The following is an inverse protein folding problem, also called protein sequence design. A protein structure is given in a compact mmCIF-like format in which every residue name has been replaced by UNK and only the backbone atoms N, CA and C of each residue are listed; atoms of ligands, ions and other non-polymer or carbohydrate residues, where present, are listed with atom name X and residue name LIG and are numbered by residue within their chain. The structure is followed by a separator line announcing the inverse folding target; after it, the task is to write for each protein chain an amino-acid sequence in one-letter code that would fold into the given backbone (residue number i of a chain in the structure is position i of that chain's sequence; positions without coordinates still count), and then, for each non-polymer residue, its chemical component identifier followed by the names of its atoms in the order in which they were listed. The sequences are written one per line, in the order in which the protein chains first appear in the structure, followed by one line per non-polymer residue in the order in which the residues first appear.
data_IF_910903251499
#
_entry.id   IF_910903251499
#
_cell.length_a   1.000
_cell.length_b   1.000
_cell.length_c   1.000
_cell.angle_alpha   90.00
_cell.angle_beta   90.00
_cell.angle_gamma   90.00
#
_symmetry.space_group_name_H-M   'P 1'
#
loop_
_entity.id
_entity.type
_entity.pdbx_description
1 polymer ?
#
# COMPACT_ATOMS: atom_id res chain seq x y z
N UNK A 1 12.02 -10.06 3.76
CA UNK A 1 11.08 -11.01 2.94
C UNK A 1 10.50 -10.00 1.93
N UNK A 2 10.63 -10.38 0.83
CA UNK A 2 9.07 -9.51 -0.09
C UNK A 2 8.81 -10.12 -1.14
N UNK A 3 7.07 -9.93 -1.01
CA UNK A 3 6.23 -10.36 -1.73
C UNK A 3 6.02 -9.48 -2.84
N UNK A 4 5.50 -9.59 -4.44
CA UNK A 4 5.87 -8.69 -4.87
C UNK A 4 4.66 -9.37 -6.28
N UNK A 5 3.23 -8.74 -5.91
CA UNK A 5 1.95 -8.92 -6.83
C UNK A 5 2.42 -8.06 -7.97
N UNK A 6 2.20 -8.40 -9.61
CA UNK A 6 2.27 -7.48 -10.63
C UNK A 6 0.29 -7.02 -10.77
N UNK A 7 0.04 -5.60 -11.26
CA UNK A 7 -1.30 -5.44 -11.36
C UNK A 7 -1.64 -4.85 -12.83
N UNK A 8 -0.59 -5.44 -13.60
CA UNK A 8 -1.00 -5.34 -14.83
C UNK A 8 -2.26 -5.73 -14.99
N UNK A 9 -2.91 -6.70 -14.64
CA UNK A 9 -4.41 -7.73 -15.31
C UNK A 9 -5.48 -6.91 -13.92
N UNK A 10 -5.14 -5.83 -13.28
CA UNK A 10 -6.13 -5.13 -12.63
C UNK A 10 -7.15 -4.13 -13.25
N UNK A 11 -8.18 -4.18 -12.81
CA UNK A 11 -9.48 -3.36 -13.88
C UNK A 11 -9.25 -1.80 -13.61
N UNK A 12 -9.34 -1.25 -14.30
CA UNK A 12 -9.24 0.48 -14.14
C UNK A 12 -9.63 0.64 -12.86
N UNK A 13 -11.29 0.43 -12.80
CA UNK A 13 -12.10 0.74 -11.81
C UNK A 13 -11.26 0.49 -10.71
N UNK A 14 -10.90 -0.40 -10.29
CA UNK A 14 -10.26 -0.73 -8.62
C UNK A 14 -8.65 -0.23 -8.71
N UNK A 15 -8.30 -0.22 -9.80
CA UNK A 15 -6.93 0.95 -9.54
C UNK A 15 -6.81 2.27 -8.58
N UNK A 16 -8.07 2.80 -8.32
CA UNK A 16 -8.55 4.40 -7.61
C UNK A 16 -8.33 3.78 -6.12
N UNK A 17 -8.36 2.68 -5.62
CA UNK A 17 -8.78 2.08 -4.74
C UNK A 17 -7.24 1.38 -3.88
N UNK A 18 -6.43 1.36 -4.69
CA UNK A 18 -5.43 0.85 -4.68
C UNK A 18 -4.40 1.37 -3.26
N UNK A 19 -4.79 2.90 -3.39
CA UNK A 19 -4.07 3.94 -2.22
C UNK A 19 -4.43 3.53 -0.73
N UNK A 20 -5.63 3.35 -0.89
CA UNK A 20 -6.70 2.79 0.48
C UNK A 20 -6.53 1.20 0.70
N UNK A 21 -6.54 0.51 -0.23
CA UNK A 21 -6.41 -1.13 0.27
C UNK A 21 -4.99 -1.30 0.47
N UNK A 22 -4.27 -0.76 0.37
CA UNK A 22 -2.65 -0.28 0.79
C UNK A 22 -2.28 -0.25 1.93
N UNK A 23 -3.18 0.84 2.57
CA UNK A 23 -3.28 1.14 4.29
C UNK A 23 -4.06 -0.18 4.95
N UNK A 24 -5.05 -0.08 4.66
CA UNK A 24 -5.80 -1.51 5.08
C UNK A 24 -5.27 -2.30 4.99
N UNK A 25 -4.50 -3.24 3.90
CA UNK A 25 -3.85 -4.38 4.60
C UNK A 25 -3.26 -4.35 5.55
N UNK A 26 -2.47 -3.36 5.53
CA UNK A 26 -1.66 -3.42 6.86
C UNK A 26 -2.12 -3.34 8.15
N UNK A 27 -3.43 -2.91 8.55
CA UNK A 27 -4.18 -1.96 9.29
C UNK A 27 -5.65 -3.03 9.43
N UNK A 28 -5.31 -4.31 9.33
CA UNK A 28 -7.22 -5.24 9.83
C UNK A 28 -6.40 -6.55 9.80
N UNK A 29 -7.25 -6.93 10.69
CA UNK A 29 -7.12 -8.07 11.08
C UNK A 29 -7.35 -9.39 10.41
N UNK A 30 -7.61 -10.72 10.81
CA UNK A 30 -7.84 -11.81 9.62
C UNK A 30 -9.47 -12.23 10.27
N UNK A 31 -9.43 -13.18 9.36
CA UNK A 31 -11.11 -13.99 9.79
C UNK A 31 -10.62 -14.94 11.48
N UNK A 32 -9.44 -15.03 11.15
CA UNK A 32 -9.01 -15.69 13.07
C UNK A 32 -8.66 -14.89 13.68
N UNK A 33 -8.34 -13.28 13.67
CA UNK A 33 -7.53 -12.90 15.12
C UNK A 33 -8.68 -11.60 14.47
N UNK A 34 -8.69 -11.15 15.32
CA UNK A 34 -8.77 -9.24 15.33
C UNK A 34 -7.76 -8.46 15.31
N UNK A 35 -7.94 -7.34 14.40
CA UNK A 35 -6.36 -6.53 14.29
C UNK A 35 -5.03 -6.60 15.25
N UNK A 36 -6.00 -6.01 16.48
CA UNK A 36 -5.30 -6.19 18.03
C UNK A 36 -4.16 -7.34 18.22
N UNK A 37 -5.20 -8.51 18.29
CA UNK A 37 -4.34 -9.87 18.72
C UNK A 37 -3.55 -10.46 17.60
N UNK A 38 -3.97 -9.89 15.98
CA UNK A 38 -3.25 -9.92 14.76
C UNK A 38 -1.64 -9.82 14.73
N UNK A 39 -1.55 -8.19 14.88
CA UNK A 39 -0.81 -7.49 14.97
C UNK A 39 0.27 -7.57 16.11
N UNK A 40 0.00 -7.19 17.66
CA UNK A 40 0.63 -8.34 18.91
C UNK A 40 1.34 -9.52 17.73
N UNK A 41 1.01 -10.71 17.44
CA UNK A 41 1.61 -11.94 17.32
C UNK A 41 2.42 -11.47 15.70
N UNK A 42 1.94 -10.67 14.84
CA UNK A 42 3.19 -10.40 14.12
C UNK A 42 4.15 -9.31 14.22
N UNK A 43 4.02 -8.58 15.41
CA UNK A 43 5.04 -8.14 15.84
C UNK A 43 6.19 -8.93 16.85
N UNK A 44 5.47 -9.81 17.18
CA UNK A 44 6.16 -10.79 17.77
C UNK A 44 7.39 -11.31 17.27
N UNK A 45 7.16 -12.08 16.09
CA UNK A 45 7.92 -12.49 15.22
C UNK A 45 8.60 -12.10 14.32
N UNK A 46 8.29 -10.39 13.89
CA UNK A 46 8.76 -9.75 12.85
C UNK A 46 8.45 -7.99 12.88
N UNK A 47 9.30 -7.45 12.16
CA UNK A 47 9.28 -6.02 12.17
C UNK A 47 8.12 -5.24 11.68
N UNK A 48 6.50 -6.05 11.48
CA UNK A 48 5.48 -5.76 11.50
C UNK A 48 5.45 -5.73 9.49
N UNK A 49 4.30 -5.32 8.80
CA UNK A 49 4.07 -5.77 7.86
C UNK A 49 4.06 -3.78 6.97
N UNK A 50 4.88 -4.14 5.55
CA UNK A 50 4.77 -2.64 5.09
C UNK A 50 4.39 -2.95 3.79
N UNK A 51 3.32 -2.66 3.49
CA UNK A 51 2.47 -2.57 1.89
C UNK A 51 2.80 -0.85 1.17
N UNK A 52 3.17 -1.44 -0.48
CA UNK A 52 3.62 -0.09 -0.74
C UNK A 52 3.14 -1.03 -2.12
N UNK A 53 3.35 0.29 -2.81
CA UNK A 53 3.10 0.11 -4.65
C UNK A 53 4.05 0.88 -4.97
N UNK A 54 4.60 -0.85 -5.87
CA UNK A 54 6.00 -0.12 -6.77
C UNK A 54 5.73 0.74 -8.02
N UNK A 55 6.29 1.53 -8.81
CA UNK A 55 5.71 1.50 -10.22
C UNK A 55 7.56 1.72 -10.64
N UNK A 56 8.05 1.36 -11.81
CA UNK A 56 8.89 1.23 -12.85
C UNK A 56 8.55 1.34 -13.84
N UNK A 57 9.21 1.77 -14.81
CA UNK A 57 9.88 1.81 -16.11
C UNK A 57 10.60 0.34 -16.72
N UNK A 58 10.53 -0.56 -17.46
CA UNK A 58 10.99 -1.37 -18.28
C UNK A 58 12.69 -0.51 -18.71
N UNK A 59 13.79 -0.45 -17.93
CA UNK A 59 14.88 0.19 -18.58
C UNK A 59 15.42 -0.44 -19.74
N UNK A 60 15.07 -1.93 -19.88
CA UNK A 60 15.68 -2.19 -21.28
C UNK A 60 14.84 -1.86 -22.66
N UNK A 61 13.23 -1.46 -22.37
CA UNK A 61 12.51 -0.63 -23.61
C UNK A 61 12.91 0.25 -23.57
N UNK A 62 13.63 1.25 -24.79
CA UNK A 62 14.02 2.32 -24.94
C UNK A 62 12.81 2.81 -25.74
N UNK A 63 12.51 2.09 -26.49
CA UNK A 63 11.03 2.44 -27.41
C UNK A 63 9.86 3.05 -26.99
N UNK A 64 9.02 2.04 -25.76
CA UNK A 64 8.12 2.31 -24.74
C UNK A 64 8.03 3.38 -23.66
N UNK A 65 8.65 4.53 -23.70
CA UNK A 65 8.80 5.14 -22.41
C UNK A 65 7.18 5.55 -21.73
N UNK A 66 6.36 5.00 -21.81
CA UNK A 66 5.14 4.73 -21.39
C UNK A 66 4.19 3.69 -20.82
N UNK A 67 5.38 2.76 -21.15
CA UNK A 67 5.79 0.86 -20.27
C UNK A 67 5.42 1.52 -19.01
N UNK A 68 4.61 1.19 -18.19
CA UNK A 68 4.49 1.28 -17.08
C UNK A 68 4.34 -0.74 -16.42
N UNK A 69 4.82 -1.17 -15.11
CA UNK A 69 4.58 -2.20 -14.32
C UNK A 69 4.57 -1.75 -13.11
N UNK A 70 3.19 -1.99 -13.15
CA UNK A 70 2.88 -1.45 -11.38
C UNK A 70 2.78 -2.80 -10.63
N UNK A 71 3.17 -2.80 -9.50
CA UNK A 71 3.62 -4.06 -8.09
C UNK A 71 2.96 -3.58 -7.14
N UNK A 72 2.31 -4.32 -6.56
CA UNK A 72 2.26 -4.65 -5.24
C UNK A 72 3.30 -5.16 -4.14
N UNK A 73 4.01 -4.00 -3.31
CA UNK A 73 4.78 -5.06 -2.79
C UNK A 73 4.52 -5.02 -1.43
N UNK A 74 4.46 -6.39 -0.69
CA UNK A 74 4.46 -6.71 0.52
C UNK A 74 5.75 -7.28 1.63
N UNK A 75 5.81 -6.48 2.34
CA UNK A 75 7.38 -6.33 2.70
C UNK A 75 7.15 -6.93 4.40
N UNK A 76 8.28 -7.87 4.53
CA UNK A 76 8.57 -7.67 6.39
C UNK A 76 9.89 -7.81 6.56
N UNK A 77 10.56 -7.63 7.98
CA UNK A 77 12.00 -7.83 7.94
C UNK A 77 11.62 -9.16 9.28
N UNK A 78 12.16 -10.51 9.52
CA UNK A 78 12.24 -11.09 10.78
C UNK A 78 13.43 -11.90 10.99
N UNK A 79 13.89 -12.51 12.28
CA UNK A 79 14.81 -13.26 12.32
C UNK A 79 15.22 -14.56 11.49
N UNK A 80 15.96 -15.49 11.49
CA UNK A 80 15.95 -16.51 10.92
C UNK A 80 15.29 -17.06 11.43
N UNK A 81 15.45 -17.70 13.18
CA UNK A 81 14.43 -17.95 13.98
C UNK A 81 12.65 -18.36 13.88
N UNK A 82 12.58 -17.68 13.62
CA UNK A 82 11.20 -16.96 13.51
C UNK A 82 10.74 -16.78 12.03
N UNK A 83 11.24 -17.58 11.27
CA UNK A 83 10.49 -17.88 9.64
C UNK A 83 9.67 -18.43 9.58
N UNK A 84 8.78 -19.68 9.76
CA UNK A 84 8.04 -20.29 9.99
C UNK A 84 6.64 -19.37 10.54
N UNK A 85 7.09 -18.55 12.10
CA UNK A 85 5.82 -17.77 12.41
C UNK A 85 5.48 -16.71 11.70
N UNK A 86 6.63 -15.86 10.77
CA UNK A 86 6.74 -15.07 10.03
C UNK A 86 5.63 -15.13 8.93
N UNK A 87 5.84 -16.71 8.18
CA UNK A 87 5.72 -17.26 7.01
C UNK A 87 4.09 -17.30 7.03
N UNK A 88 3.77 -18.11 8.21
CA UNK A 88 2.28 -18.21 8.64
C UNK A 88 1.53 -16.38 8.79
N UNK A 89 1.64 -15.67 9.66
CA UNK A 89 1.20 -14.83 9.69
C UNK A 89 1.04 -13.85 7.81
N UNK A 90 2.16 -14.20 7.28
CA UNK A 90 1.92 -13.64 6.04
C UNK A 90 0.76 -14.56 5.44
N UNK A 91 1.05 -15.88 5.18
CA UNK A 91 -0.15 -16.34 4.47
C UNK A 91 -1.63 -16.02 5.54
N UNK A 92 -1.15 -15.87 6.27
CA UNK A 92 -3.12 -15.63 7.00
C UNK A 92 -3.56 -14.13 6.63
N UNK A 93 -2.36 -12.88 6.56
CA UNK A 93 -3.38 -11.77 6.15
C UNK A 93 -2.85 -11.71 4.66
N UNK A 94 -2.68 -12.54 3.84
CA UNK A 94 -2.41 -12.42 2.52
C UNK A 94 -3.88 -13.17 1.68
N UNK A 95 -4.03 -14.59 2.59
CA UNK A 95 -5.62 -15.31 1.91
C UNK A 95 -6.59 -14.72 2.84
N UNK A 96 -6.57 -14.54 4.16
CA UNK A 96 -7.90 -14.50 4.88
C UNK A 96 -8.30 -12.90 5.74
N UNK A 97 -7.66 -11.96 5.15
CA UNK A 97 -8.21 -10.23 5.55
C UNK A 97 -9.65 -10.47 5.49
N UNK A 98 -9.84 -10.22 6.83
CA UNK A 98 -10.77 -9.61 7.78
C UNK A 98 -11.21 -7.65 7.30
N UNK A 99 -12.40 -8.10 5.96
CA UNK A 99 -12.81 -6.24 5.62
C UNK A 99 -14.46 -6.22 6.40
N UNK A 100 -14.53 -7.81 6.92
CA UNK A 100 -16.28 -7.34 6.96
C UNK A 100 -16.65 -6.29 8.89
N UNK A 101 -15.37 -5.80 9.17
CA UNK A 101 -15.76 -4.49 10.31
C UNK A 101 -15.71 -3.76 9.79
N UNK A 102 -16.96 -2.56 9.55
CA UNK A 102 -16.97 -1.46 9.17
C UNK A 102 -16.96 -0.45 9.83
N UNK A 103 -16.72 -0.47 11.67
CA UNK A 103 -16.37 0.00 12.50
C UNK A 103 -14.77 0.23 12.37
N UNK A 104 -14.05 -0.49 12.60
CA UNK A 104 -12.37 -0.48 12.11
C UNK A 104 -12.06 0.10 10.91
N UNK A 105 -12.76 -0.19 9.45
CA UNK A 105 -12.72 0.41 8.41
C UNK A 105 -13.13 1.80 8.24
N UNK A 106 -13.67 2.26 9.14
CA UNK A 106 -14.79 3.91 8.90
C UNK A 106 -13.51 4.79 9.54
N UNK A 107 -13.03 3.65 11.05
CA UNK A 107 -11.67 4.46 12.05
C UNK A 107 -10.42 4.65 10.87
N UNK A 108 -10.08 3.73 10.15
CA UNK A 108 -8.96 3.36 9.36
C UNK A 108 -9.22 4.90 8.40
N UNK A 109 -10.12 4.71 7.76
CA UNK A 109 -10.41 5.66 6.53
C UNK A 109 -10.36 7.32 7.37
N UNK A 110 -10.70 7.73 8.59
CA UNK A 110 -11.22 8.91 9.37
C UNK A 110 -9.22 9.05 9.72
N UNK A 111 -8.79 8.23 9.93
CA UNK A 111 -7.06 8.67 10.52
C UNK A 111 -6.90 8.87 9.06
N UNK A 112 -6.37 8.24 8.14
CA UNK A 112 -5.89 8.63 7.15
C UNK A 112 -6.32 9.76 6.49
N UNK A 113 -7.61 10.37 6.50
CA UNK A 113 -8.18 11.96 6.06
C UNK A 113 -7.20 12.73 7.18
N UNK A 114 -7.07 12.50 8.40
CA UNK A 114 -6.59 13.48 9.22
C UNK A 114 -4.79 13.56 8.63
N UNK A 115 -4.10 12.12 8.80
CA UNK A 115 -3.11 12.11 8.29
C UNK A 115 -2.52 13.05 7.21
N UNK A 116 -3.41 13.04 5.91
CA UNK A 116 -3.31 13.43 4.63
C UNK A 116 -3.47 15.00 4.73
N UNK A 117 -4.66 15.47 5.38
CA UNK A 117 -4.60 16.91 6.07
C UNK A 117 -3.52 17.35 6.49
N UNK A 118 -3.06 16.54 7.86
CA UNK A 118 -1.45 17.18 8.34
C UNK A 118 -0.37 17.28 7.53
N UNK A 119 -0.51 16.05 6.63
CA UNK A 119 0.78 16.54 5.85
C UNK A 119 1.35 17.31 4.75
N UNK A 120 -0.18 17.68 3.95
CA UNK A 120 0.40 18.55 3.30
C UNK A 120 0.35 20.54 3.63
N UNK A 121 0.16 20.30 5.05
CA UNK A 121 1.05 21.59 5.85
C UNK A 121 2.11 21.18 6.40
N UNK A 122 2.75 20.19 6.77
CA UNK A 122 3.78 19.42 7.12
C UNK A 122 4.90 19.45 5.38
N UNK A 123 4.43 19.27 4.16
CA UNK A 123 5.10 18.57 3.07
C UNK A 123 4.50 19.52 2.30
N UNK A 124 4.20 20.62 2.08
CA UNK A 124 3.96 21.39 1.06
C UNK A 124 4.46 21.61 -0.87
N UNK A 125 5.98 21.64 0.05
CA UNK A 125 6.60 21.62 -0.84
C UNK A 125 6.99 20.21 -1.64
N UNK A 126 7.06 19.36 -1.15
CA UNK A 126 7.08 17.73 -1.76
C UNK A 126 5.68 17.98 -2.78
N UNK A 127 4.64 17.98 -2.15
CA UNK A 127 3.19 17.82 -3.01
C UNK A 127 3.41 18.76 -4.42
N UNK A 128 4.08 20.05 -3.83
CA UNK A 128 4.56 21.36 -5.28
C UNK A 128 5.05 20.33 -6.32
N UNK A 129 5.95 20.04 -5.55
CA UNK A 129 6.92 18.94 -6.96
C UNK A 129 6.59 18.28 -7.47
N UNK A 130 5.67 17.63 -6.60
CA UNK A 130 5.38 16.04 -7.38
C UNK A 130 4.13 16.51 -8.43
N UNK A 131 3.55 17.46 -7.93
CA UNK A 131 2.35 17.92 -9.15
C UNK A 131 2.65 18.51 -10.13
N UNK A 132 4.00 19.69 -10.22
CA UNK A 132 4.76 19.50 -11.28
C UNK A 132 5.54 19.01 -12.12
N UNK A 133 5.92 17.94 -11.49
CA UNK A 133 6.54 16.74 -12.48
C UNK A 133 5.45 16.35 -13.06
N UNK A 134 4.27 15.72 -12.33
CA UNK A 134 2.73 15.05 -12.77
C UNK A 134 2.75 15.91 -14.56
N UNK A 135 2.64 17.21 -15.06
CA UNK A 135 2.47 17.70 -16.33
C UNK A 135 3.50 17.24 -17.17
N UNK A 136 4.86 17.16 -17.08
CA UNK A 136 5.82 17.04 -17.82
C UNK A 136 5.77 15.65 -18.07
N UNK A 137 5.59 14.20 -17.36
CA UNK A 137 5.51 13.19 -17.71
C UNK A 137 4.14 11.98 -17.00
N UNK A 138 3.84 11.60 -18.29
CA UNK A 138 2.64 10.17 -18.34
C UNK A 138 3.25 9.47 -16.73
N UNK A 139 4.07 9.11 -16.37
CA UNK A 139 4.62 8.32 -15.75
C UNK A 139 4.44 9.33 -14.22
N UNK A 140 4.86 10.76 -14.00
CA UNK A 140 4.78 11.27 -12.57
C UNK A 140 2.87 11.78 -12.76
N UNK A 141 2.02 11.69 -13.46
CA UNK A 141 0.55 11.82 -13.65
C UNK A 141 0.20 10.63 -12.98
N UNK A 142 0.12 9.24 -13.21
CA UNK A 142 -0.14 8.14 -12.95
C UNK A 142 0.20 8.36 -11.50
N UNK A 143 1.30 8.47 -10.81
CA UNK A 143 1.94 8.68 -9.85
C UNK A 143 1.23 9.63 -8.80
N UNK A 144 0.50 10.47 -9.34
CA UNK A 144 -0.18 11.49 -8.26
C UNK A 144 -1.32 11.26 -8.52
N UNK A 145 -2.24 10.42 -9.26
CA UNK A 145 -3.24 10.00 -9.77
C UNK A 145 -3.42 8.78 -8.12
N UNK A 146 -2.71 8.20 -8.20
CA UNK A 146 -2.42 6.97 -6.81
C UNK A 146 -1.89 8.15 -5.66
N UNK A 147 -1.41 8.99 -5.46
CA UNK A 147 -0.79 9.45 -4.12
C UNK A 147 -1.84 10.57 -4.06
N UNK A 148 -3.10 11.29 -5.22
CA UNK A 148 -3.84 12.35 -4.80
C UNK A 148 -5.09 11.99 -4.04
N UNK A 149 -4.67 11.33 -3.04
CA UNK A 149 -6.12 11.30 -2.42
C UNK A 149 -7.31 12.34 -2.34
N UNK A 150 -6.08 13.56 -2.54
CA UNK A 150 -7.25 14.93 -1.97
C UNK A 150 -8.36 14.94 -2.66
N UNK A 151 -8.85 14.06 -3.76
CA UNK A 151 -10.26 14.20 -4.69
C UNK A 151 -10.97 13.21 -3.92
N UNK A 152 -10.57 12.75 -2.55
CA UNK A 152 -11.91 12.11 -2.23
C UNK A 152 -12.31 12.61 -0.14
N UNK A 153 -11.45 14.07 -0.34
CA UNK A 153 -12.13 14.78 0.78
C UNK A 153 -13.12 15.37 0.12
#
# INVERSE_FOLDING_TARGET
MRIKANLKNLPAHLRLFLPMFREMLANVGTKNYKYDVFNNKLNSCSSGLDVSIDKYTNSLDHEDLLSRQEQLLVSTGFLDRNTDQAFECLQEILATPNFDEPSNISDLIKMQSINKANAIGTNGLGYARSYSSSGLKAFARSFESLRNDIFFC
#
